data_IF_660252459617
#
_entry.id   IF_660252459617
#
_cell.length_a   1.000
_cell.length_b   1.000
_cell.length_c   1.000
_cell.angle_alpha   90.00
_cell.angle_beta   90.00
_cell.angle_gamma   90.00
#
_symmetry.space_group_name_H-M   'P 1'
#
loop_
_entity.id
_entity.type
_entity.pdbx_description
1 polymer ?
#
# COMPACT_ATOMS: atom_id res chain seq x y z
N UNK A 1 -19.83 22.26 -17.78
CA UNK A 1 -20.89 21.42 -18.42
C UNK A 1 -21.01 19.74 -17.09
N UNK A 2 -19.97 18.84 -16.91
CA UNK A 2 -20.09 17.53 -16.27
C UNK A 2 -20.61 18.34 -15.31
N UNK A 3 -19.42 19.28 -14.22
CA UNK A 3 -19.87 19.23 -13.13
C UNK A 3 -21.32 19.71 -12.49
N UNK A 4 -21.90 20.57 -13.60
CA UNK A 4 -23.27 21.60 -13.29
C UNK A 4 -24.47 19.92 -13.21
N UNK A 5 -23.93 19.01 -14.76
CA UNK A 5 -24.79 17.69 -14.53
C UNK A 5 -24.63 17.17 -13.66
N UNK A 6 -23.46 16.66 -12.99
CA UNK A 6 -23.42 15.91 -11.43
C UNK A 6 -23.95 16.76 -10.01
N UNK A 7 -24.42 17.86 -10.14
CA UNK A 7 -24.57 18.90 -8.88
C UNK A 7 -26.30 17.99 -9.11
N UNK A 8 -27.01 18.27 -10.16
CA UNK A 8 -28.15 18.40 -10.66
C UNK A 8 -28.80 16.50 -10.63
N UNK A 9 -27.57 15.73 -10.91
CA UNK A 9 -28.34 14.41 -11.07
C UNK A 9 -27.70 14.45 -9.28
N UNK A 10 -27.58 14.40 -8.65
CA UNK A 10 -26.98 14.18 -7.14
C UNK A 10 -28.02 14.79 -6.21
N UNK A 11 -28.48 16.21 -7.10
CA UNK A 11 -29.88 16.92 -6.05
C UNK A 11 -30.97 15.84 -6.32
N UNK A 12 -31.36 15.69 -7.75
CA UNK A 12 -32.52 14.92 -7.78
C UNK A 12 -33.01 13.81 -7.57
N UNK A 13 -31.83 12.93 -7.39
CA UNK A 13 -32.01 11.69 -7.45
C UNK A 13 -31.79 11.52 -5.47
N UNK A 14 -30.96 12.43 -5.20
CA UNK A 14 -30.87 12.26 -3.15
C UNK A 14 -31.88 13.02 -2.55
N UNK A 15 -32.52 13.80 -3.39
CA UNK A 15 -33.76 14.63 -2.97
C UNK A 15 -35.16 13.61 -3.02
N UNK A 16 -35.37 13.08 -4.04
CA UNK A 16 -36.53 12.28 -4.25
C UNK A 16 -36.25 10.70 -3.56
N UNK A 17 -35.36 9.94 -3.43
CA UNK A 17 -35.17 8.97 -2.83
C UNK A 17 -34.93 9.14 -1.23
N UNK A 18 -34.15 10.08 -0.85
CA UNK A 18 -34.42 10.39 0.80
C UNK A 18 -35.47 11.29 1.62
N UNK A 19 -36.41 11.28 0.68
CA UNK A 19 -38.03 11.92 0.95
C UNK A 19 -38.58 10.88 1.08
N UNK A 20 -38.65 9.69 -0.12
CA UNK A 20 -39.76 8.22 -0.09
C UNK A 20 -39.05 7.73 0.88
N UNK A 21 -37.61 7.58 1.34
CA UNK A 21 -37.50 6.46 2.11
C UNK A 21 -37.66 7.19 3.54
N UNK A 22 -37.61 8.92 3.90
CA UNK A 22 -37.79 9.35 4.93
C UNK A 22 -39.58 9.34 5.58
N UNK A 23 -40.12 9.76 4.82
CA UNK A 23 -41.78 10.09 4.90
C UNK A 23 -42.51 8.41 5.29
N UNK A 24 -41.79 7.35 4.32
CA UNK A 24 -42.39 6.12 4.27
C UNK A 24 -41.92 5.18 5.54
N UNK A 25 -40.79 4.90 5.88
CA UNK A 25 -40.45 4.81 7.36
C UNK A 25 -40.75 5.44 8.15
N UNK A 26 -40.85 6.27 8.53
CA UNK A 26 -41.24 7.04 9.49
C UNK A 26 -42.56 6.87 10.61
N UNK A 27 -43.34 6.40 8.83
CA UNK A 27 -44.52 6.32 9.34
C UNK A 27 -44.87 4.58 10.05
N UNK A 28 -43.42 3.77 10.16
CA UNK A 28 -43.58 2.67 10.91
C UNK A 28 -43.68 3.10 12.12
N UNK A 29 -43.58 4.12 12.65
CA UNK A 29 -43.31 4.50 14.32
C UNK A 29 -42.67 4.02 14.85
N UNK A 30 -41.52 3.55 14.55
CA UNK A 30 -40.06 2.67 15.11
C UNK A 30 -38.98 3.89 15.57
N UNK A 31 -37.34 3.04 15.61
CA UNK A 31 -36.45 4.02 16.15
C UNK A 31 -35.83 5.26 15.15
N UNK A 32 -36.54 5.09 13.77
CA UNK A 32 -36.27 5.36 12.83
C UNK A 32 -37.27 7.08 12.39
N UNK A 33 -37.99 6.83 12.99
CA UNK A 33 -39.52 8.14 13.46
C UNK A 33 -38.71 9.31 13.19
N UNK A 34 -37.86 9.56 14.19
CA UNK A 34 -37.00 11.07 14.14
C UNK A 34 -35.64 10.88 13.32
N UNK A 35 -35.53 10.29 12.19
CA UNK A 35 -34.03 10.36 11.31
C UNK A 35 -34.33 10.91 10.00
N UNK A 36 -33.43 11.32 9.67
CA UNK A 36 -33.53 11.46 8.27
C UNK A 36 -32.70 10.40 7.79
N UNK A 37 -33.51 9.97 6.52
CA UNK A 37 -32.60 8.68 6.16
C UNK A 37 -32.34 8.78 4.39
N UNK A 38 -31.01 8.96 4.70
CA UNK A 38 -30.45 10.17 3.18
C UNK A 38 -30.37 8.52 2.78
N UNK A 39 -30.42 9.23 1.22
CA UNK A 39 -29.76 8.62 0.11
C UNK A 39 -28.70 9.36 -0.94
N UNK A 40 -28.12 8.49 -1.32
CA UNK A 40 -27.07 9.14 -2.40
C UNK A 40 -26.95 7.92 -3.47
N UNK A 41 -26.64 8.68 -4.70
CA UNK A 41 -26.18 7.84 -5.88
C UNK A 41 -24.72 7.39 -5.69
N UNK A 42 -23.63 7.90 -5.32
CA UNK A 42 -22.58 7.88 -4.75
C UNK A 42 -22.53 6.95 -3.39
N UNK A 43 -23.53 7.56 -2.32
CA UNK A 43 -23.24 7.40 -0.91
C UNK A 43 -23.46 5.73 -0.70
N UNK A 44 -24.53 5.67 -1.40
CA UNK A 44 -25.38 4.02 -0.99
C UNK A 44 -24.74 2.91 -1.94
N UNK A 45 -23.70 3.01 -2.90
CA UNK A 45 -23.01 1.76 -3.27
C UNK A 45 -21.72 1.89 -2.26
N UNK A 46 -21.31 3.13 -1.74
CA UNK A 46 -20.31 3.02 -0.87
C UNK A 46 -20.20 2.74 0.78
N UNK A 47 -21.58 2.85 1.10
CA UNK A 47 -21.74 1.64 2.10
C UNK A 47 -22.15 0.11 1.82
N UNK A 48 -22.79 0.09 0.49
CA UNK A 48 -22.60 -1.57 -0.14
C UNK A 48 -21.29 -2.20 0.43
N UNK A 49 -20.05 -1.87 0.04
CA UNK A 49 -18.96 -2.31 -0.13
C UNK A 49 -18.69 -2.75 1.41
N UNK A 50 -18.99 -1.22 2.42
CA UNK A 50 -19.05 -1.85 3.87
C UNK A 50 -20.02 -2.97 4.23
N UNK A 51 -21.32 -3.17 3.84
CA UNK A 51 -22.05 -3.76 4.48
C UNK A 51 -21.84 -5.40 3.46
N UNK A 52 -21.30 -5.63 2.29
CA UNK A 52 -20.85 -6.62 1.86
C UNK A 52 -19.76 -7.87 3.11
N UNK A 53 -18.91 -6.72 2.98
CA UNK A 53 -17.61 -6.82 4.04
C UNK A 53 -18.33 -7.43 5.13
N UNK A 54 -18.93 -6.66 5.92
CA UNK A 54 -19.61 -7.26 7.18
C UNK A 54 -20.65 -8.34 6.88
N UNK A 55 -21.29 -8.96 5.72
CA UNK A 55 -21.73 -10.29 5.60
C UNK A 55 -21.10 -11.32 5.33
N UNK A 56 -19.72 -10.72 4.47
CA UNK A 56 -18.76 -11.78 4.32
C UNK A 56 -18.12 -12.00 5.32
N UNK A 57 -17.91 -11.29 6.32
CA UNK A 57 -17.41 -11.90 7.74
C UNK A 57 -18.23 -12.64 8.65
N UNK A 58 -19.38 -11.97 8.79
CA UNK A 58 -20.48 -12.70 9.84
C UNK A 58 -21.16 -13.81 9.33
N UNK A 59 -20.76 -13.82 7.48
CA UNK A 59 -21.49 -15.57 7.13
C UNK A 59 -20.24 -16.41 7.04
N UNK A 60 -19.36 -15.97 7.21
CA UNK A 60 -17.99 -16.97 6.94
C UNK A 60 -17.81 -18.20 7.98
N UNK A 61 -17.73 -19.54 7.24
CA UNK A 61 -17.62 -20.49 8.46
C UNK A 61 -16.28 -20.78 8.43
N UNK A 62 -15.43 -21.46 9.15
CA UNK A 62 -14.57 -21.54 9.04
C UNK A 62 -14.27 -22.69 9.36
N UNK A 63 -13.59 -23.64 7.80
CA UNK A 63 -13.10 -24.64 7.82
C UNK A 63 -11.78 -25.12 8.59
N UNK A 64 -12.03 -26.27 9.40
CA UNK A 64 -10.76 -27.15 9.74
C UNK A 64 -9.99 -27.61 8.91
N UNK A 65 -8.15 -27.01 8.91
CA UNK A 65 -7.88 -27.61 7.96
C UNK A 65 -6.38 -28.30 8.50
N UNK A 66 -5.18 -28.82 7.86
CA UNK A 66 -4.77 -29.69 8.33
C UNK A 66 -3.66 -29.24 7.27
N UNK A 67 -2.02 -29.59 7.43
CA UNK A 67 -0.97 -29.09 7.28
C UNK A 67 0.46 -29.43 7.73
N UNK A 68 1.79 -29.80 6.75
CA UNK A 68 2.80 -30.90 7.34
C UNK A 68 3.46 -29.70 7.45
N UNK A 69 3.92 -29.62 8.91
CA UNK A 69 5.34 -28.17 8.66
C UNK A 69 6.33 -28.88 8.64
N UNK A 70 7.31 -28.53 8.19
CA UNK A 70 9.26 -29.55 7.71
C UNK A 70 9.39 -28.13 8.75
N UNK A 71 10.80 -28.74 9.68
CA UNK A 71 11.68 -27.80 10.21
C UNK A 71 12.91 -28.65 10.17
N UNK A 72 13.89 -28.34 9.55
CA UNK A 72 15.11 -28.59 9.42
C UNK A 72 16.09 -28.09 10.41
N UNK A 73 17.07 -28.64 11.41
CA UNK A 73 18.00 -28.01 11.94
C UNK A 73 19.46 -28.14 11.27
N UNK A 74 20.11 -27.78 11.14
CA UNK A 74 21.72 -27.83 10.89
C UNK A 74 22.34 -26.53 11.59
N UNK A 75 23.65 -26.67 12.10
CA UNK A 75 24.54 -26.21 12.08
C UNK A 75 24.19 -25.11 13.43
N UNK A 76 23.19 -25.11 14.06
CA UNK A 76 22.61 -24.39 14.99
C UNK A 76 21.32 -22.85 14.61
N UNK A 77 20.96 -23.83 13.13
CA UNK A 77 19.97 -22.61 12.62
C UNK A 77 18.87 -24.07 12.40
N UNK A 78 17.91 -22.76 12.15
CA UNK A 78 16.70 -23.68 12.00
C UNK A 78 16.16 -23.56 10.98
N UNK A 79 15.97 -24.13 9.60
CA UNK A 79 14.89 -23.67 7.97
C UNK A 79 13.59 -24.20 7.97
N UNK A 80 12.75 -23.33 7.84
CA UNK A 80 11.41 -24.13 7.63
C UNK A 80 10.75 -24.09 6.63
N UNK A 81 10.51 -24.90 5.93
CA UNK A 81 10.00 -25.77 4.79
C UNK A 81 8.24 -25.72 4.52
N UNK A 82 7.71 -24.66 3.73
CA UNK A 82 6.11 -25.21 3.60
C UNK A 82 6.03 -26.25 2.54
N UNK A 83 4.75 -26.71 2.74
CA UNK A 83 4.44 -28.09 2.33
C UNK A 83 3.95 -27.68 0.59
N UNK A 84 4.26 -27.88 -0.18
CA UNK A 84 3.49 -27.29 -1.69
C UNK A 84 2.75 -27.76 -1.59
N UNK A 85 2.01 -28.69 -1.22
CA UNK A 85 0.20 -28.83 -1.55
C UNK A 85 -0.46 -27.80 -0.73
N UNK A 86 0.39 -26.82 0.42
CA UNK A 86 -0.26 -26.05 0.94
C UNK A 86 -1.06 -26.77 2.12
N UNK A 87 -2.43 -26.99 2.29
CA UNK A 87 -3.51 -27.55 3.06
C UNK A 87 -4.40 -28.23 2.68
N UNK A 88 -5.11 -28.85 3.14
CA UNK A 88 -5.88 -29.80 2.91
C UNK A 88 -7.01 -30.37 4.49
N UNK A 89 -8.36 -30.54 4.06
CA UNK A 89 -9.43 -30.25 5.01
C UNK A 89 -9.70 -31.80 5.06
N UNK A 90 -8.99 -32.54 4.99
CA UNK A 90 -9.48 -34.75 5.59
C UNK A 90 -8.14 -34.58 6.02
N UNK A 91 -8.40 -34.40 7.57
CA UNK A 91 -7.91 -35.16 8.42
C UNK A 91 -6.98 -36.53 7.91
N UNK A 92 -7.60 -37.43 7.86
CA UNK A 92 -7.13 -38.74 7.74
C UNK A 92 -5.79 -38.98 6.52
N UNK A 93 -6.20 -38.17 5.09
CA UNK A 93 -5.50 -38.01 4.19
C UNK A 93 -4.39 -37.22 4.11
N UNK A 94 -3.77 -36.41 5.41
CA UNK A 94 -3.04 -35.33 5.49
C UNK A 94 -1.78 -36.24 7.05
N UNK A 95 -2.92 -37.30 7.46
CA UNK A 95 -2.19 -38.37 8.62
C UNK A 95 -1.55 -39.27 7.77
N UNK A 96 -2.33 -39.99 6.99
CA UNK A 96 -0.94 -41.34 6.05
C UNK A 96 0.02 -40.10 5.17
N UNK A 97 -0.06 -38.90 4.79
CA UNK A 97 1.05 -38.53 4.45
C UNK A 97 1.84 -37.91 5.31
N UNK A 98 1.53 -37.48 6.26
CA UNK A 98 2.59 -37.30 7.16
C UNK A 98 3.15 -38.61 7.80
N UNK A 99 2.65 -39.63 7.97
CA UNK A 99 3.16 -41.02 8.46
C UNK A 99 4.09 -41.66 7.43
N UNK A 100 4.31 -41.43 6.18
CA UNK A 100 5.17 -41.65 4.65
C UNK A 100 6.29 -40.74 5.16
N UNK A 101 5.92 -39.42 5.33
CA UNK A 101 7.28 -38.41 5.65
C UNK A 101 8.17 -39.60 6.67
N UNK A 102 7.27 -39.15 8.04
CA UNK A 102 8.27 -39.65 8.91
C UNK A 102 9.04 -41.43 8.72
N UNK A 103 8.45 -41.95 8.44
CA UNK A 103 9.26 -43.39 7.42
C UNK A 103 10.17 -43.33 7.02
N UNK A 104 10.10 -42.49 6.35
CA UNK A 104 11.76 -41.39 5.52
C UNK A 104 12.54 -41.42 5.85
N UNK A 105 12.62 -40.79 7.16
CA UNK A 105 14.01 -40.50 8.07
C UNK A 105 14.41 -39.37 7.96
N UNK A 106 15.03 -39.39 6.76
CA UNK A 106 15.65 -38.31 6.14
C UNK A 106 15.18 -37.32 5.17
N UNK A 107 15.18 -36.23 4.99
CA UNK A 107 14.67 -35.26 3.61
C UNK A 107 16.05 -34.63 2.97
N UNK A 108 15.50 -34.91 1.70
CA UNK A 108 16.70 -34.76 0.28
C UNK A 108 16.15 -33.42 -0.21
N UNK A 109 17.25 -32.38 -0.17
CA UNK A 109 17.36 -31.06 -1.15
C UNK A 109 17.26 -32.02 -2.44
N UNK A 110 16.30 -31.52 -3.25
CA UNK A 110 16.24 -31.62 -4.79
C UNK A 110 16.31 -30.56 -5.80
N UNK A 111 15.96 -29.29 -5.39
CA UNK A 111 16.46 -27.86 -5.78
C UNK A 111 16.85 -26.75 -4.97
N UNK A 112 18.20 -26.38 -5.44
CA UNK A 112 18.24 -24.75 -5.01
C UNK A 112 18.93 -23.94 -6.00
N UNK A 113 18.14 -22.68 -6.13
CA UNK A 113 17.84 -22.08 -7.05
C UNK A 113 17.83 -20.64 -6.76
N UNK A 114 19.42 -19.90 -7.20
CA UNK A 114 19.48 -18.17 -6.43
C UNK A 114 19.25 -18.03 -7.67
N UNK A 115 18.30 -16.25 -7.33
CA UNK A 115 18.42 -15.41 -8.57
C UNK A 115 18.46 -14.28 -8.24
N UNK A 116 19.06 -13.00 -8.22
CA UNK A 116 19.16 -11.96 -8.55
C UNK A 116 17.46 -11.53 -8.44
N UNK A 117 16.79 -10.69 -7.42
CA UNK A 117 15.75 -10.18 -7.07
C UNK A 117 15.87 -8.35 -6.71
N UNK A 118 14.95 -7.92 -7.13
CA UNK A 118 14.69 -6.27 -6.59
C UNK A 118 12.86 -6.41 -5.88
N UNK A 119 13.07 -5.19 -5.06
CA UNK A 119 11.93 -4.52 -4.53
C UNK A 119 12.00 -3.25 -5.00
N UNK A 120 10.84 -3.13 -6.45
CA UNK A 120 10.59 -1.36 -6.84
C UNK A 120 10.62 -0.34 -6.07
N UNK A 121 10.80 0.31 -6.62
CA UNK A 121 10.53 2.22 -5.65
C UNK A 121 9.03 2.34 -6.13
N UNK A 122 8.92 3.02 -5.35
CA UNK A 122 7.55 3.43 -5.33
C UNK A 122 7.07 4.16 -6.69
N UNK A 123 6.18 4.19 -7.51
CA UNK A 123 5.74 4.83 -8.62
C UNK A 123 5.05 6.29 -8.18
N UNK A 124 5.25 7.31 -8.77
CA UNK A 124 4.63 8.38 -8.64
C UNK A 124 3.25 9.38 -7.79
N UNK A 125 3.31 9.49 -6.99
CA UNK A 125 2.28 10.01 -6.10
C UNK A 125 0.96 10.22 -7.07
N UNK A 126 -0.09 9.53 -6.61
CA UNK A 126 -1.40 10.36 -7.09
C UNK A 126 -1.91 10.37 -6.36
N UNK A 127 -3.47 11.29 -6.32
CA UNK A 127 -4.13 11.45 -5.19
C UNK A 127 -5.00 10.49 -4.25
N UNK A 128 -5.37 9.28 -5.03
CA UNK A 128 -5.54 7.80 -4.29
C UNK A 128 -4.81 7.25 -3.42
N UNK A 129 -3.28 7.34 -3.89
CA UNK A 129 -2.47 6.92 -3.12
C UNK A 129 -1.71 7.43 -2.05
N UNK A 130 -1.72 8.78 -2.17
CA UNK A 130 -1.80 9.42 -1.06
C UNK A 130 -2.51 9.48 -0.06
N UNK A 131 -3.96 9.41 -0.35
CA UNK A 131 -5.34 9.35 0.95
C UNK A 131 -4.94 7.53 1.62
N UNK A 132 -4.49 6.90 0.69
CA UNK A 132 -4.62 5.87 1.05
C UNK A 132 -3.56 5.24 2.31
N UNK A 133 -2.22 6.05 1.70
CA UNK A 133 -0.67 5.50 2.16
C UNK A 133 -1.12 6.79 3.95
N UNK A 134 -1.65 7.82 3.51
CA UNK A 134 -2.20 8.69 5.26
C UNK A 134 -2.86 7.97 5.93
N UNK A 135 -4.29 7.24 5.28
CA UNK A 135 -4.48 6.18 6.24
C UNK A 135 -3.89 5.16 6.92
N UNK A 136 -3.01 4.57 5.87
CA UNK A 136 -2.72 3.46 6.55
C UNK A 136 -1.33 3.96 7.35
N UNK A 137 -0.42 5.24 7.14
CA UNK A 137 0.81 5.24 8.06
C UNK A 137 0.63 6.15 8.43
N UNK A 138 -0.09 7.61 8.58
CA UNK A 138 -0.17 8.85 8.94
C UNK A 138 -1.48 8.63 10.02
N UNK A 139 -2.22 7.52 10.17
CA UNK A 139 -3.53 7.41 10.59
C UNK A 139 -4.61 8.36 10.54
N UNK A 140 -4.67 9.72 9.31
CA UNK A 140 -5.81 10.66 9.55
C UNK A 140 -6.64 10.10 8.04
N UNK A 141 -7.77 10.50 8.20
CA UNK A 141 -8.86 10.06 7.21
C UNK A 141 -8.25 11.26 5.70
N UNK A 142 -8.95 10.14 4.79
CA UNK A 142 -8.94 10.90 3.31
C UNK A 142 -9.02 12.37 3.24
N UNK A 143 -10.20 12.53 4.02
CA UNK A 143 -10.90 14.29 4.04
C UNK A 143 -9.73 15.12 4.35
N UNK A 144 -9.28 14.83 5.56
CA UNK A 144 -8.66 15.38 6.47
C UNK A 144 -7.00 15.65 5.48
N UNK A 145 -6.66 14.20 4.45
CA UNK A 145 -5.06 14.36 4.25
C UNK A 145 -5.62 15.36 2.95
N UNK A 146 -6.44 15.15 1.99
CA UNK A 146 -6.43 16.07 1.18
C UNK A 146 -6.82 17.62 1.39
N UNK A 147 -7.60 17.78 2.82
CA UNK A 147 -7.79 19.81 3.31
C UNK A 147 -5.71 20.25 3.42
N UNK A 148 -5.44 19.23 4.35
CA UNK A 148 -4.02 19.48 4.31
C UNK A 148 -3.68 19.72 3.08
N UNK A 149 -3.19 18.62 2.13
CA UNK A 149 -2.74 19.10 0.83
C UNK A 149 -2.94 20.53 0.32
N UNK A 150 -4.31 20.31 -0.21
CA UNK A 150 -4.62 21.58 -0.57
C UNK A 150 -4.17 23.07 0.12
N UNK A 151 -3.62 23.02 1.27
CA UNK A 151 -3.48 24.15 2.39
C UNK A 151 -1.72 23.93 1.90
N UNK A 152 -1.14 22.71 1.67
CA UNK A 152 0.25 22.56 1.46
C UNK A 152 0.30 23.44 -0.34
N UNK A 153 -0.61 23.00 -0.85
CA UNK A 153 -0.22 23.53 -2.53
C UNK A 153 -0.77 25.08 -2.45
N UNK A 154 -1.56 25.30 -2.02
CA UNK A 154 -2.05 27.16 -1.73
C UNK A 154 -0.69 28.04 -0.98
N UNK A 155 0.00 27.05 -0.01
CA UNK A 155 1.33 27.74 -0.07
C UNK A 155 2.62 27.45 -0.43
N UNK A 156 2.27 27.09 -2.05
CA UNK A 156 3.49 26.92 -2.50
C UNK A 156 4.44 25.51 -2.44
N UNK A 157 3.97 24.56 -1.26
CA UNK A 157 5.24 23.27 -1.02
C UNK A 157 5.09 22.39 -2.15
N UNK A 158 3.71 21.88 -2.21
CA UNK A 158 3.56 20.88 -3.34
C UNK A 158 2.94 21.24 -4.26
N UNK A 159 2.93 20.38 -5.25
CA UNK A 159 2.38 20.51 -6.51
C UNK A 159 0.65 20.23 -6.38
N UNK A 160 -0.15 20.62 -7.51
CA UNK A 160 -1.68 20.23 -6.82
C UNK A 160 -2.28 18.75 -6.63
N UNK A 161 -3.23 18.64 -5.83
CA UNK A 161 -3.02 17.29 -4.99
C UNK A 161 -4.23 16.52 -5.85
N UNK A 162 -5.04 17.23 -6.27
CA UNK A 162 -5.79 16.33 -7.31
C UNK A 162 -5.68 16.09 -8.61
N UNK A 163 -5.12 14.53 -8.68
CA UNK A 163 -4.44 14.26 -10.29
C UNK A 163 -4.40 13.04 -9.75
N UNK A 164 -4.37 12.20 -11.50
CA UNK A 164 -4.69 10.59 -11.49
C UNK A 164 -3.12 10.06 -12.19
N UNK A 165 -2.51 11.60 -12.66
CA UNK A 165 -1.16 11.24 -13.15
C UNK A 165 0.06 10.32 -12.53
N UNK A 166 0.55 9.59 -12.52
CA UNK A 166 2.10 8.54 -11.77
C UNK A 166 2.75 8.59 -12.90
N UNK A 167 3.09 9.55 -13.29
CA UNK A 167 4.10 9.47 -14.06
C UNK A 167 4.85 11.17 -14.31
N UNK A 168 5.90 11.77 -14.45
CA UNK A 168 6.76 12.67 -14.51
C UNK A 168 6.83 12.91 -16.53
N UNK A 169 6.76 14.31 -16.29
CA UNK A 169 7.10 14.62 -17.68
C UNK A 169 8.64 14.19 -18.00
N UNK A 170 9.08 14.13 -19.10
CA UNK A 170 10.47 13.67 -19.37
C UNK A 170 11.48 15.06 -19.14
N UNK A 171 10.36 16.57 -19.52
CA UNK A 171 11.59 17.95 -19.69
C UNK A 171 12.07 18.33 -17.98
N UNK A 172 10.56 17.59 -17.20
CA UNK A 172 10.93 18.05 -16.08
C UNK A 172 12.00 17.82 -15.47
N UNK A 173 12.79 18.92 -14.62
CA UNK A 173 13.92 18.74 -14.20
C UNK A 173 13.80 18.78 -12.49
N UNK A 174 13.56 17.21 -12.26
CA UNK A 174 13.39 16.99 -10.71
C UNK A 174 14.93 17.13 -9.93
N UNK A 175 15.72 16.78 -10.30
CA UNK A 175 17.04 17.16 -9.26
C UNK A 175 17.14 18.21 -9.21
N UNK A 176 16.73 19.15 -9.80
CA UNK A 176 16.76 20.84 -9.03
C UNK A 176 15.61 20.78 -7.66
N UNK A 177 14.64 19.87 -8.09
CA UNK A 177 13.42 19.88 -6.72
C UNK A 177 13.99 18.62 -5.61
N UNK A 178 14.98 17.44 -6.13
CA UNK A 178 15.67 16.89 -5.10
C UNK A 178 16.66 17.91 -3.96
N UNK A 179 17.47 18.50 -4.99
CA UNK A 179 18.27 19.37 -4.42
C UNK A 179 17.60 20.53 -3.22
N UNK A 180 16.22 21.30 -3.61
CA UNK A 180 15.58 21.69 -2.47
C UNK A 180 15.53 21.31 -1.31
N UNK A 181 15.35 20.06 -1.07
CA UNK A 181 15.23 18.65 0.06
C UNK A 181 16.55 18.22 0.69
N UNK A 182 17.59 19.17 0.57
CA UNK A 182 19.14 18.35 1.18
C UNK A 182 19.20 19.03 2.66
N UNK A 183 18.41 19.71 3.01
CA UNK A 183 18.72 20.74 3.83
C UNK A 183 17.83 20.39 5.21
N UNK A 184 16.84 19.09 4.67
CA UNK A 184 16.21 18.76 5.92
C UNK A 184 17.14 17.39 6.28
N UNK A 185 17.15 17.66 8.34
CA UNK A 185 18.16 16.90 9.00
C UNK A 185 17.86 15.29 9.06
N UNK A 186 16.42 15.18 8.65
CA UNK A 186 15.98 13.33 8.38
C UNK A 186 16.17 12.69 7.05
N UNK A 187 15.76 13.69 6.20
CA UNK A 187 16.22 13.06 4.97
C UNK A 187 17.54 13.58 3.74
N UNK A 188 17.93 14.74 4.32
CA UNK A 188 18.58 15.46 3.53
C UNK A 188 19.64 15.01 3.03
N UNK A 189 20.72 14.11 3.81
CA UNK A 189 21.77 13.20 3.18
C UNK A 189 21.19 12.41 2.01
N UNK A 190 20.37 12.20 2.26
CA UNK A 190 19.52 11.03 1.05
C UNK A 190 19.54 11.41 -0.07
N UNK A 191 18.69 12.90 0.09
CA UNK A 191 18.49 13.51 -0.80
C UNK A 191 19.55 14.37 -1.71
N UNK A 192 20.94 14.74 -0.88
CA UNK A 192 22.10 15.42 -1.31
C UNK A 192 22.87 13.96 -2.44
N UNK A 193 23.00 12.77 -1.55
CA UNK A 193 23.57 11.47 -2.03
C UNK A 193 22.80 11.34 -3.53
N UNK A 194 21.10 11.59 -3.84
CA UNK A 194 20.79 11.80 -5.34
C UNK A 194 21.49 12.61 -6.13
N UNK A 195 21.48 14.23 -5.43
CA UNK A 195 22.02 14.71 -6.21
C UNK A 195 23.89 14.90 -6.74
N UNK A 196 24.78 13.81 -6.32
CA UNK A 196 25.89 13.97 -6.42
C UNK A 196 26.13 12.69 -6.85
N UNK A 197 25.07 11.78 -7.80
CA UNK A 197 25.19 10.65 -8.81
C UNK A 197 24.17 9.29 -8.38
N UNK A 198 23.39 9.39 -7.59
CA UNK A 198 22.51 8.37 -6.89
C UNK A 198 20.84 8.66 -7.89
N UNK A 199 20.58 10.21 -8.29
CA UNK A 199 19.47 10.11 -8.71
C UNK A 199 19.18 9.36 -10.07
N UNK A 200 18.07 9.09 -9.83
CA UNK A 200 17.48 7.71 -11.26
C UNK A 200 15.92 8.62 -11.01
N UNK A 201 15.77 8.45 -13.06
CA UNK A 201 14.18 9.03 -13.41
C UNK A 201 13.51 8.09 -12.40
N UNK A 202 12.40 8.49 -12.05
CA UNK A 202 11.04 7.81 -11.57
C UNK A 202 10.74 6.88 -12.56
N UNK A 203 9.98 5.60 -11.90
CA UNK A 203 9.17 4.73 -13.10
C UNK A 203 8.08 5.65 -13.50
N UNK A 204 7.88 5.08 -14.80
CA UNK A 204 5.88 5.55 -15.44
C UNK A 204 5.39 4.38 -14.96
N UNK A 205 3.92 4.88 -14.17
CA UNK A 205 2.92 4.69 -14.02
C UNK A 205 2.39 4.31 -15.41
N UNK A 206 1.16 3.93 -15.30
CA UNK A 206 0.09 3.88 -16.73
C UNK A 206 -1.41 5.34 -16.89
N UNK A 207 -1.39 5.76 -15.66
CA UNK A 207 -1.91 7.22 -15.99
C UNK A 207 -1.38 8.42 -15.50
N UNK A 208 -2.12 9.25 -16.65
CA UNK A 208 -1.65 10.60 -17.68
C UNK A 208 -2.98 11.54 -17.18
N UNK A 209 -3.57 12.21 -16.60
CA UNK A 209 -4.53 12.93 -16.42
C UNK A 209 -4.70 14.36 -17.80
N UNK A 210 -3.35 14.42 -18.36
CA UNK A 210 -2.59 15.54 -19.19
C UNK A 210 -3.03 16.85 -19.03
N UNK A 211 -3.03 16.87 -17.62
CA UNK A 211 -3.37 18.36 -16.86
C UNK A 211 -2.59 19.20 -15.67
N UNK A 212 -1.96 17.68 -14.82
CA UNK A 212 -1.26 17.80 -13.54
C UNK A 212 0.36 16.85 -13.49
N UNK A 213 0.65 17.26 -13.36
CA UNK A 213 2.04 16.15 -12.93
C UNK A 213 1.72 15.30 -11.67
N UNK A 214 2.11 14.29 -11.43
CA UNK A 214 1.93 13.94 -10.07
C UNK A 214 2.46 14.61 -8.85
N UNK A 215 1.83 14.27 -7.72
CA UNK A 215 1.99 14.90 -6.50
C UNK A 215 3.80 14.96 -5.78
N UNK A 216 3.99 15.78 -5.44
CA UNK A 216 5.68 15.99 -5.57
C UNK A 216 6.02 17.54 -4.55
N UNK A 217 6.97 17.94 -4.08
CA UNK A 217 7.21 18.89 -3.43
C UNK A 217 8.18 19.96 -4.26
N UNK A 218 7.42 21.19 -4.20
CA UNK A 218 7.71 22.30 -5.26
C UNK A 218 9.00 22.90 -4.52
N UNK A 219 9.18 22.97 -3.36
CA UNK A 219 9.94 23.50 -2.58
C UNK A 219 10.23 23.36 -1.38
N UNK A 220 11.18 23.31 -0.17
CA UNK A 220 11.23 22.74 0.91
C UNK A 220 10.63 23.61 1.99
N UNK A 221 9.88 23.31 2.73
CA UNK A 221 8.08 23.82 3.90
C UNK A 221 9.41 23.80 5.24
N UNK A 222 9.97 24.64 5.89
CA UNK A 222 10.11 24.68 7.17
C UNK A 222 9.01 24.13 8.34
N UNK A 223 9.29 23.20 9.45
CA UNK A 223 8.98 23.10 10.24
C UNK A 223 8.01 23.94 11.01
N UNK A 224 8.36 25.41 11.26
CA UNK A 224 6.88 26.46 11.31
C UNK A 224 6.51 26.84 10.23
N UNK A 225 7.05 26.36 9.10
CA UNK A 225 5.96 27.16 8.13
C UNK A 225 4.97 25.70 8.22
N UNK A 226 4.97 24.61 8.22
CA UNK A 226 4.05 23.61 7.97
C UNK A 226 3.38 23.64 9.70
N UNK A 227 3.70 24.06 10.70
CA UNK A 227 3.06 24.25 11.98
C UNK A 227 1.95 25.03 11.80
N UNK A 228 2.15 26.13 10.94
CA UNK A 228 0.90 27.36 10.75
C UNK A 228 -0.12 26.21 9.75
N UNK A 229 0.24 25.24 9.25
CA UNK A 229 -1.21 24.39 8.45
C UNK A 229 -2.17 23.71 9.22
N UNK A 230 -1.45 23.37 10.12
CA UNK A 230 -1.44 22.44 11.54
C UNK A 230 -0.70 20.97 12.14
N UNK A 231 -1.37 20.87 13.01
CA UNK A 231 -0.35 19.89 13.55
C UNK A 231 -0.20 18.57 12.62
N UNK A 232 -0.77 17.94 11.90
CA UNK A 232 -0.65 16.93 11.09
C UNK A 232 0.02 16.72 9.66
N UNK A 233 0.39 18.44 9.37
CA UNK A 233 0.71 19.39 7.59
C UNK A 233 2.14 19.00 7.90
N UNK A 234 2.99 18.05 9.02
CA UNK A 234 4.22 18.04 8.46
C UNK A 234 4.69 16.52 8.06
N UNK A 235 3.86 15.79 8.69
CA UNK A 235 3.30 14.29 8.35
C UNK A 235 3.07 14.02 7.01
N UNK A 236 2.06 14.61 6.65
CA UNK A 236 1.46 14.18 5.13
C UNK A 236 2.70 15.19 4.26
N UNK A 237 3.64 16.26 4.60
CA UNK A 237 4.14 16.93 4.09
C UNK A 237 5.53 16.08 3.72
N UNK A 238 5.91 15.47 5.18
CA UNK A 238 7.27 14.53 5.48
C UNK A 238 6.76 13.11 4.06
N UNK A 239 5.36 12.57 3.81
CA UNK A 239 5.23 11.28 2.92
C UNK A 239 5.31 11.64 1.65
N UNK A 240 5.12 13.14 1.06
CA UNK A 240 5.02 13.55 -0.43
C UNK A 240 6.39 13.24 -0.32
N UNK A 241 7.36 14.27 0.02
CA UNK A 241 8.64 14.53 0.01
C UNK A 241 9.66 12.96 -0.13
N UNK A 242 8.93 12.24 0.79
CA UNK A 242 9.91 10.62 0.61
C UNK A 242 9.56 10.03 -0.02
N UNK A 243 8.23 9.50 -0.51
CA UNK A 243 8.00 9.42 -1.64
C UNK A 243 8.72 9.92 -2.90
N UNK A 244 8.40 11.14 -2.84
CA UNK A 244 9.27 11.65 -4.89
C UNK A 244 10.68 11.51 -4.70
N UNK A 245 11.43 11.53 -3.10
CA UNK A 245 12.67 10.94 -3.31
C UNK A 245 13.15 9.51 -3.44
N UNK A 246 11.81 8.74 -3.07
CA UNK A 246 12.12 7.41 -3.47
C UNK A 246 12.07 6.87 -4.47
N UNK A 247 10.94 7.84 -5.27
CA UNK A 247 10.65 7.55 -7.24
C UNK A 247 12.13 7.69 -7.42
N UNK A 248 12.75 9.03 -6.95
CA UNK A 248 14.32 9.56 -7.45
C UNK A 248 15.30 8.87 -7.66
N UNK A 249 15.05 7.29 -7.13
CA UNK A 249 16.01 6.26 -6.13
C UNK A 249 16.48 5.49 -6.82
N UNK A 250 17.11 4.39 -6.64
CA UNK A 250 17.40 2.70 -7.33
C UNK A 250 16.51 2.12 -6.45
N UNK A 251 15.65 1.05 -7.34
CA UNK A 251 15.19 -0.15 -6.95
C UNK A 251 15.88 -0.77 -5.73
N UNK A 252 15.49 -1.52 -4.65
CA UNK A 252 16.57 -2.03 -3.54
C UNK A 252 16.22 -3.58 -4.53
N UNK A 253 18.09 -4.17 -4.48
CA UNK A 253 18.65 -4.91 -4.84
C UNK A 253 18.85 -6.23 -3.52
N UNK A 254 18.40 -7.31 -4.17
CA UNK A 254 18.80 -8.57 -3.39
C UNK A 254 18.44 -9.74 -3.81
N UNK A 255 18.92 -10.57 -3.03
CA UNK A 255 19.52 -12.05 -4.11
C UNK A 255 18.18 -13.39 -2.91
N UNK A 256 17.55 -13.37 -3.87
CA UNK A 256 15.73 -14.70 -3.32
C UNK A 256 17.11 -16.42 -3.76
N UNK A 257 16.32 -16.95 -2.44
CA UNK A 257 17.18 -18.41 -2.72
C UNK A 257 15.93 -19.37 -2.59
N UNK A 258 15.22 -20.30 -3.70
CA UNK A 258 14.08 -21.25 -3.64
C UNK A 258 15.14 -22.46 -3.15
N UNK A 259 14.39 -23.17 -2.19
CA UNK A 259 15.23 -24.49 -1.67
C UNK A 259 13.96 -25.56 -1.60
N UNK A 260 14.14 -26.43 -2.66
CA UNK A 260 12.68 -27.49 -2.40
C UNK A 260 13.40 -28.47 -1.74
N UNK A 261 12.83 -29.56 -1.17
CA UNK A 261 12.98 -30.31 -0.22
C UNK A 261 12.21 -31.63 -0.57
N UNK A 262 12.41 -32.74 -0.44
CA UNK A 262 11.25 -33.79 -0.61
C UNK A 262 11.77 -34.63 0.53
N UNK A 263 10.60 -34.60 1.63
CA UNK A 263 11.01 -36.25 2.78
C UNK A 263 9.85 -37.00 2.65
N UNK A 264 10.07 -38.00 2.37
CA UNK A 264 9.33 -39.25 1.85
C UNK A 264 8.62 -39.07 0.66
N UNK A 265 7.12 -38.99 0.59
CA UNK A 265 6.73 -38.90 -1.16
C UNK A 265 5.80 -37.28 -1.15
N UNK A 266 6.24 -36.35 0.06
CA UNK A 266 6.07 -35.28 -0.03
C UNK A 266 7.08 -34.12 -0.67
N UNK A 267 6.83 -32.89 -0.86
CA UNK A 267 7.66 -31.48 -1.26
C UNK A 267 7.20 -30.74 -0.66
N UNK A 268 8.51 -30.14 0.02
CA UNK A 268 8.57 -28.70 0.73
C UNK A 268 9.32 -27.75 0.03
N UNK A 269 8.90 -26.13 0.40
CA UNK A 269 9.78 -25.31 -0.06
C UNK A 269 9.85 -24.28 0.82
N UNK A 270 11.01 -24.04 1.05
CA UNK A 270 11.76 -22.57 1.47
C UNK A 270 12.04 -21.50 0.16
N UNK A 271 11.81 -20.12 1.19
CA UNK A 271 11.98 -19.32 0.05
C UNK A 271 12.91 -18.10 1.14
N UNK A 272 14.06 -17.93 0.72
CA UNK A 272 15.01 -16.60 1.93
C UNK A 272 15.25 -15.61 0.70
N UNK A 273 15.32 -14.17 1.21
CA UNK A 273 15.92 -13.05 0.46
C UNK A 273 16.88 -12.28 1.42
N UNK A 274 17.82 -12.34 0.86
CA UNK A 274 19.20 -11.05 1.50
C UNK A 274 19.02 -10.17 0.47
N UNK A 275 18.87 -9.14 1.39
CA UNK A 275 19.13 -7.62 0.88
C UNK A 275 20.45 -7.64 0.68
N UNK A 276 21.05 -6.78 -0.55
CA UNK A 276 22.28 -6.67 -0.58
C UNK A 276 22.29 -4.98 -0.63
N UNK A 277 21.39 -4.21 -1.39
CA UNK A 277 21.02 -2.54 -1.58
C UNK A 277 19.96 -2.52 -1.47
N UNK A 278 19.65 -1.26 -0.35
CA UNK A 278 18.71 -0.93 0.18
C UNK A 278 18.09 0.30 -0.47
N UNK A 279 18.79 0.85 -0.92
CA UNK A 279 18.33 2.12 -1.48
C UNK A 279 17.12 2.63 -1.69
N UNK A 280 16.44 3.24 -2.59
CA UNK A 280 15.12 3.56 -1.76
C UNK A 280 14.49 3.67 -0.57
N UNK A 281 14.94 2.18 -0.10
CA UNK A 281 13.73 1.76 1.39
C UNK A 281 14.47 2.77 2.60
N UNK A 282 16.01 3.11 2.15
CA UNK A 282 16.76 4.22 3.07
C UNK A 282 16.16 5.45 3.65
N UNK A 283 15.02 6.35 2.27
CA UNK A 283 14.56 7.08 2.96
C UNK A 283 12.94 6.81 2.83
N UNK A 284 12.36 5.81 2.59
CA UNK A 284 10.66 5.52 2.48
C UNK A 284 10.58 4.12 3.46
N UNK A 285 10.30 4.64 4.56
CA UNK A 285 9.96 4.00 6.06
C UNK A 285 8.75 3.50 5.78
N UNK A 286 8.06 3.81 5.10
CA UNK A 286 6.70 3.13 4.82
C UNK A 286 6.63 1.40 4.38
N UNK A 287 7.94 1.45 3.74
CA UNK A 287 7.84 -0.35 3.04
C UNK A 287 9.15 -0.97 3.88
N UNK A 288 8.62 -1.89 4.06
CA UNK A 288 10.27 -2.90 4.16
C UNK A 288 10.54 -3.64 3.71
N UNK A 289 11.55 -4.49 3.49
CA UNK A 289 12.33 -5.58 2.67
C UNK A 289 13.08 -5.69 3.79
N UNK A 290 13.60 -7.07 4.41
CA UNK A 290 14.46 -7.64 5.35
C UNK A 290 15.07 -8.98 4.66
N UNK A 291 16.36 -9.14 5.29
CA UNK A 291 16.41 -10.41 5.14
C UNK A 291 15.97 -11.16 5.53
N UNK A 292 15.58 -12.73 4.79
CA UNK A 292 14.34 -13.74 5.30
C UNK A 292 15.40 -14.75 5.66
N UNK A 293 15.09 -15.68 6.79
CA UNK A 293 15.77 -17.07 6.96
C UNK A 293 14.99 -17.75 6.21
#
# INVERSE_FOLDING_TARGET
AAVAARIELDLRIGYAFTRFLTINLRSLNGPLKDLVLSYGSCQFPTLGFVVDRYFRVKNFVPETFWSIKLSIKKDGKTGNFTWTRGRLFDRASVVILYERCIEAKTATVIKVQEKPTRKWKPLPLTTVELQKMATKFIRISGQQTMEIAEKLYQKGFISYPRTETDRFDKGMNLRTLVQKQTQDGRWGPFAQGLVDGGFQQPRNGRHDDKAHPPIHPITYATGAALSEIGAEAGRVYELIVRRFLACCSEDAQGMATDIDVTYGPETFHAHGVVVIERNYLDVYPYENWNNSA
#
